data_IF_693545120551
#
_entry.id   IF_693545120551
#
_cell.length_a   1.000
_cell.length_b   1.000
_cell.length_c   1.000
_cell.angle_alpha   90.00
_cell.angle_beta   90.00
_cell.angle_gamma   90.00
#
_symmetry.space_group_name_H-M   'P 1'
#
loop_
_entity.id
_entity.type
_entity.pdbx_description
1 polymer ?
#
# COMPACT_ATOMS: atom_id res chain seq x y z
N UNK A 1 -30.50 -17.52 15.23
CA UNK A 1 -31.08 -16.26 14.13
C UNK A 1 -30.44 -15.06 14.08
N UNK A 2 -29.29 -14.84 13.77
CA UNK A 2 -28.50 -13.45 13.72
C UNK A 2 -29.42 -13.00 12.45
N UNK A 3 -29.73 -11.52 12.45
CA UNK A 3 -30.51 -10.82 12.12
C UNK A 3 -29.71 -10.42 10.64
N UNK A 4 -29.98 -10.87 9.76
CA UNK A 4 -28.76 -9.93 8.21
C UNK A 4 -29.18 -8.75 8.42
N UNK A 5 -28.10 -7.83 8.84
CA UNK A 5 -28.04 -6.46 8.64
C UNK A 5 -28.32 -6.07 7.53
N UNK A 6 -29.26 -5.83 7.00
CA UNK A 6 -29.22 -5.36 5.80
C UNK A 6 -28.18 -3.74 5.57
N UNK A 7 -27.40 -3.93 4.52
CA UNK A 7 -26.00 -3.23 4.12
C UNK A 7 -26.77 -1.65 3.75
N UNK A 8 -26.82 -0.79 4.39
CA UNK A 8 -27.28 0.78 3.87
C UNK A 8 -27.22 1.00 2.69
N UNK A 9 -27.40 1.39 1.84
CA UNK A 9 -26.85 1.83 0.13
C UNK A 9 -26.76 4.05 0.54
N UNK A 10 -25.24 4.55 0.43
CA UNK A 10 -25.36 5.48 0.77
C UNK A 10 -25.34 6.70 -0.32
N UNK A 11 -25.79 5.96 -1.34
CA UNK A 11 -25.63 6.83 -2.72
C UNK A 11 -26.60 7.98 -2.09
N UNK A 12 -28.06 8.07 -1.76
CA UNK A 12 -28.55 8.96 -1.99
C UNK A 12 -28.30 9.76 -0.67
N UNK A 13 -27.91 9.60 0.26
CA UNK A 13 -27.99 10.57 1.77
C UNK A 13 -27.04 10.72 2.03
N UNK A 14 -25.34 10.02 1.16
CA UNK A 14 -24.36 10.31 1.59
C UNK A 14 -23.82 9.49 2.86
N UNK A 15 -22.70 9.82 3.27
CA UNK A 15 -21.82 9.21 4.67
C UNK A 15 -22.36 10.05 5.74
N UNK A 16 -23.33 11.40 5.65
CA UNK A 16 -23.57 12.08 6.97
C UNK A 16 -24.70 11.42 7.87
N UNK A 17 -25.53 10.48 7.05
CA UNK A 17 -26.41 9.57 7.24
C UNK A 17 -26.83 8.37 8.51
N UNK A 18 -25.01 8.71 8.56
CA UNK A 18 -24.16 7.33 9.74
C UNK A 18 -22.96 7.80 10.12
N UNK A 19 -22.64 9.01 10.13
CA UNK A 19 -21.58 9.43 10.70
C UNK A 19 -21.12 9.64 11.95
N UNK A 20 -22.52 9.73 12.66
CA UNK A 20 -22.92 9.67 13.99
C UNK A 20 -22.74 8.85 14.65
N UNK A 21 -22.88 7.47 14.48
CA UNK A 21 -22.78 6.01 14.69
C UNK A 21 -21.36 5.79 14.57
N UNK A 22 -20.19 6.27 14.61
CA UNK A 22 -18.86 5.95 14.17
C UNK A 22 -18.22 6.88 14.83
N UNK A 23 -16.91 6.76 15.40
CA UNK A 23 -15.85 7.47 16.38
C UNK A 23 -14.45 7.90 14.90
N UNK A 24 -14.81 6.70 14.73
CA UNK A 24 -13.38 6.85 13.46
C UNK A 24 -13.78 5.74 12.17
N UNK A 25 -13.35 6.73 10.83
CA UNK A 25 -12.83 6.15 9.92
C UNK A 25 -12.08 5.94 9.49
N UNK A 26 -11.85 4.57 8.55
CA UNK A 26 -10.50 3.91 7.32
C UNK A 26 -11.08 3.84 6.06
N UNK A 27 -10.28 4.74 5.36
CA UNK A 27 -10.83 5.46 4.07
C UNK A 27 -9.45 5.23 3.31
N UNK A 28 -9.91 4.44 1.76
CA UNK A 28 -8.80 4.55 1.05
C UNK A 28 -8.36 5.78 0.52
N UNK A 29 -7.72 5.74 -0.04
CA UNK A 29 -6.93 7.00 -1.05
C UNK A 29 -6.73 6.65 -2.43
N UNK A 30 -6.80 5.44 -2.91
CA UNK A 30 -6.71 5.87 -4.42
C UNK A 30 -8.02 5.09 -5.14
N UNK A 31 -8.64 5.86 -5.64
CA UNK A 31 -10.19 5.59 -6.18
C UNK A 31 -10.85 6.42 -5.33
N UNK A 32 -10.83 7.08 -4.36
CA UNK A 32 -11.94 7.25 -3.44
C UNK A 32 -11.46 9.08 -3.00
N UNK A 33 -9.97 9.34 -2.74
CA UNK A 33 -9.43 10.39 -2.52
C UNK A 33 -9.12 11.13 -3.80
N UNK A 34 -8.33 10.23 -4.55
CA UNK A 34 -7.74 10.88 -5.32
C UNK A 34 -7.24 9.68 -7.23
N UNK A 35 -7.55 10.23 -7.57
CA UNK A 35 -7.03 8.88 -8.90
C UNK A 35 -5.53 9.25 -9.82
N UNK A 36 -4.28 9.50 -8.74
CA UNK A 36 -2.85 9.75 -8.73
C UNK A 36 -2.98 11.19 -9.96
N UNK A 37 -3.52 11.64 -10.25
CA UNK A 37 -3.81 12.95 -10.62
C UNK A 37 -4.23 14.02 -10.34
N UNK A 38 -5.69 14.15 -9.97
CA UNK A 38 -5.89 15.18 -8.93
C UNK A 38 -7.09 14.44 -7.51
N UNK A 39 -7.14 15.53 -6.55
CA UNK A 39 -8.29 14.87 -5.48
C UNK A 39 -9.59 15.00 -6.30
N UNK A 40 -10.66 14.47 -5.57
CA UNK A 40 -11.65 14.49 -5.57
C UNK A 40 -12.38 15.15 -4.37
N UNK A 41 -12.53 16.21 -5.05
CA UNK A 41 -13.59 17.41 -4.45
C UNK A 41 -14.51 17.65 -3.30
N UNK A 42 -15.20 16.17 -3.20
CA UNK A 42 -16.37 15.49 -2.77
C UNK A 42 -15.73 14.81 -1.52
N UNK A 43 -14.78 14.35 -1.79
CA UNK A 43 -13.97 13.27 -0.67
C UNK A 43 -13.49 14.44 -0.11
N UNK A 44 -12.66 15.55 -0.31
CA UNK A 44 -12.09 16.36 0.47
C UNK A 44 -13.08 17.41 0.94
N UNK A 45 -14.42 17.44 0.57
CA UNK A 45 -15.04 18.40 1.39
C UNK A 45 -15.72 17.26 2.40
N UNK A 46 -16.00 16.36 2.46
CA UNK A 46 -16.41 15.14 3.38
C UNK A 46 -15.49 14.45 4.67
N UNK A 47 -14.24 15.05 4.28
CA UNK A 47 -12.89 14.43 4.67
C UNK A 47 -13.00 15.61 5.54
N UNK A 48 -13.28 17.56 5.52
CA UNK A 48 -13.13 18.38 6.60
C UNK A 48 -14.37 18.42 7.27
N UNK A 49 -15.37 18.05 6.60
CA UNK A 49 -16.88 17.82 7.01
C UNK A 49 -16.73 16.88 8.28
N UNK A 50 -15.82 15.82 8.08
CA UNK A 50 -15.97 14.92 9.39
C UNK A 50 -14.76 16.04 10.86
N UNK A 51 -13.73 16.46 10.39
CA UNK A 51 -12.81 16.85 10.91
C UNK A 51 -14.11 18.04 11.98
N UNK A 52 -14.80 18.71 11.26
CA UNK A 52 -16.05 19.87 11.93
C UNK A 52 -16.85 18.93 12.97
N UNK A 53 -16.80 18.02 12.45
CA UNK A 53 -17.95 17.31 13.79
C UNK A 53 -17.17 16.04 14.27
N UNK A 54 -16.18 16.65 14.82
CA UNK A 54 -15.09 15.99 15.30
C UNK A 54 -14.96 14.22 15.35
N UNK A 55 -15.43 14.14 14.45
CA UNK A 55 -14.91 13.11 13.89
C UNK A 55 -13.32 12.24 13.41
N UNK A 56 -12.99 10.96 13.70
CA UNK A 56 -11.49 11.21 13.21
C UNK A 56 -11.41 9.89 12.39
N UNK A 57 -10.40 10.12 11.18
CA UNK A 57 -10.52 9.44 10.40
C UNK A 57 -9.00 8.70 9.68
N UNK A 58 -8.63 7.63 9.18
CA UNK A 58 -7.18 7.68 8.81
C UNK A 58 -7.44 6.90 7.03
N UNK A 59 -6.48 7.90 6.50
CA UNK A 59 -6.45 7.46 5.19
C UNK A 59 -5.52 6.48 5.18
N UNK A 60 -6.02 5.37 4.72
CA UNK A 60 -5.39 4.24 4.59
C UNK A 60 -4.43 3.54 3.04
N UNK A 61 -3.80 3.43 2.62
CA UNK A 61 -3.55 3.00 1.10
C UNK A 61 -2.12 1.85 1.26
N UNK A 62 -2.77 0.98 0.37
CA UNK A 62 -1.31 0.25 0.17
C UNK A 62 -0.18 0.50 -0.70
N UNK A 63 -0.01 1.60 -0.56
CA UNK A 63 0.70 2.24 -1.25
C UNK A 63 2.31 1.39 -0.81
N UNK A 64 3.44 0.44 -1.50
CA UNK A 64 4.65 0.35 -0.52
C UNK A 64 5.40 1.27 -0.35
N UNK A 65 5.28 2.40 -0.37
CA UNK A 65 6.46 3.57 0.20
C UNK A 65 5.92 4.26 1.61
N UNK A 66 6.61 5.07 2.08
CA UNK A 66 6.36 5.36 3.52
C UNK A 66 6.11 6.46 3.45
N UNK A 67 5.07 6.76 4.64
CA UNK A 67 4.13 8.25 4.44
C UNK A 67 4.54 9.31 4.30
N UNK A 68 5.45 9.67 4.10
CA UNK A 68 6.00 10.65 3.45
C UNK A 68 6.30 11.11 2.52
N UNK A 69 6.76 10.27 1.58
CA UNK A 69 6.69 10.12 0.04
C UNK A 69 4.81 10.22 -0.29
N UNK A 70 3.90 9.59 0.17
CA UNK A 70 3.05 9.83 -0.17
C UNK A 70 2.38 11.01 0.34
N UNK A 71 2.66 11.95 1.37
CA UNK A 71 2.12 12.88 1.95
C UNK A 71 2.94 14.02 0.59
N UNK A 72 3.96 13.60 0.25
CA UNK A 72 4.64 14.82 -0.84
C UNK A 72 3.82 14.69 -2.02
N UNK A 73 3.60 13.32 -2.22
CA UNK A 73 2.68 13.31 -3.78
C UNK A 73 1.29 14.09 -3.61
N UNK A 74 0.60 13.87 -2.10
CA UNK A 74 -0.45 14.42 -1.65
C UNK A 74 -0.77 15.80 -1.69
N UNK A 75 0.78 16.35 -1.17
CA UNK A 75 0.65 18.09 -1.19
C UNK A 75 0.86 18.35 -2.93
N UNK A 76 1.46 17.97 -3.43
CA UNK A 76 1.59 18.29 -5.14
C UNK A 76 0.48 18.81 -5.74
N UNK A 77 -0.46 17.64 -5.03
CA UNK A 77 -2.37 17.27 -5.99
C UNK A 77 -2.84 18.87 -4.83
N UNK A 78 -2.18 19.20 -3.79
CA UNK A 78 -3.13 20.33 -3.01
C UNK A 78 -3.95 20.13 -1.80
N UNK A 79 -3.66 18.70 -1.40
CA UNK A 79 -3.83 18.05 0.02
C UNK A 79 -3.34 19.01 0.96
N UNK A 80 -4.47 19.42 1.88
CA UNK A 80 -3.36 20.36 3.25
C UNK A 80 -3.20 19.52 4.21
N UNK A 81 -2.04 20.08 5.09
CA UNK A 81 -1.47 19.48 5.87
C UNK A 81 -2.35 18.88 7.00
N UNK A 82 -3.17 19.21 7.79
CA UNK A 82 -4.44 19.11 8.88
C UNK A 82 -5.10 17.51 7.83
N UNK A 83 -5.11 17.18 6.26
CA UNK A 83 -5.68 16.37 5.86
C UNK A 83 -4.60 14.89 5.71
N UNK A 84 -3.36 15.91 5.73
CA UNK A 84 -2.22 14.28 5.20
C UNK A 84 -1.86 13.70 6.49
N UNK A 85 -2.01 14.86 7.65
CA UNK A 85 -1.47 14.20 8.64
C UNK A 85 -2.01 12.86 9.27
N UNK A 86 -3.22 12.14 8.86
CA UNK A 86 -3.82 11.01 8.72
C UNK A 86 -3.71 10.45 7.89
N UNK A 87 -2.87 10.34 7.34
CA UNK A 87 -2.07 9.25 5.92
C UNK A 87 -1.32 8.01 6.80
N UNK A 88 -1.53 6.94 6.75
CA UNK A 88 -1.09 5.70 7.04
C UNK A 88 -0.88 4.94 5.58
N UNK A 89 0.55 4.19 4.88
CA UNK A 89 0.41 3.40 4.08
C UNK A 89 1.07 1.99 4.57
N UNK A 90 0.86 1.31 3.77
CA UNK A 90 1.30 -0.45 4.19
C UNK A 90 2.64 -0.36 3.96
N UNK A 91 3.62 0.24 3.57
CA UNK A 91 4.99 0.56 3.25
C UNK A 91 5.78 1.38 4.55
N UNK A 92 4.56 2.18 4.99
CA UNK A 92 5.33 2.59 7.14
C UNK A 92 4.96 1.79 7.76
N UNK A 93 4.01 1.02 7.51
CA UNK A 93 3.96 -0.75 8.56
C UNK A 93 5.09 -1.76 7.82
N UNK A 94 5.09 -1.84 6.73
CA UNK A 94 6.31 -2.87 6.36
C UNK A 94 7.87 -2.14 6.74
N UNK A 95 7.95 -0.46 6.81
CA UNK A 95 9.21 -0.47 7.27
C UNK A 95 9.52 -0.30 9.01
N UNK A 96 8.05 0.13 9.13
CA UNK A 96 8.34 -0.05 11.12
C UNK A 96 8.38 -1.44 11.47
N UNK A 97 8.52 -2.74 11.03
CA UNK A 97 8.41 -4.21 11.12
C UNK A 97 9.69 -4.31 10.77
N UNK A 98 10.26 -4.09 9.20
CA UNK A 98 11.70 -4.31 9.31
C UNK A 98 12.65 -3.55 9.88
N UNK A 99 12.88 -1.97 10.00
CA UNK A 99 13.63 -1.47 11.45
C UNK A 99 13.70 -2.62 12.73
N UNK A 100 12.68 -2.81 13.18
CA UNK A 100 12.20 -3.74 13.99
C UNK A 100 13.07 -5.09 14.23
N UNK A 101 12.99 -5.72 13.09
CA UNK A 101 13.43 -7.21 13.09
C UNK A 101 14.22 -7.41 12.08
N UNK A 102 14.76 -6.75 11.41
CA UNK A 102 15.32 -7.28 9.82
C UNK A 102 16.07 -6.13 9.44
N UNK A 103 16.42 -4.98 10.01
CA UNK A 103 17.42 -3.68 9.67
C UNK A 103 18.82 -4.02 9.66
N UNK A 104 19.57 -5.11 10.06
CA UNK A 104 20.73 -5.45 10.24
C UNK A 104 21.00 -7.17 9.24
N UNK A 105 19.89 -7.29 8.35
CA UNK A 105 19.78 -8.95 7.80
C UNK A 105 19.46 -8.41 6.64
N UNK A 106 20.62 -9.32 5.82
CA UNK A 106 20.76 -8.98 4.21
C UNK A 106 19.50 -9.23 3.18
N UNK A 107 19.14 -8.67 2.35
CA UNK A 107 17.73 -8.85 1.72
C UNK A 107 18.14 -8.86 0.58
N UNK A 108 17.00 -9.27 -0.71
CA UNK A 108 17.20 -9.61 -2.25
C UNK A 108 15.71 -8.31 -2.69
N UNK A 109 15.94 -7.04 -2.86
CA UNK A 109 14.85 -6.67 -2.93
C UNK A 109 14.19 -7.07 -4.65
N UNK A 110 13.05 -7.21 -4.65
CA UNK A 110 11.88 -7.57 -5.66
C UNK A 110 10.72 -6.29 -5.72
N UNK A 111 11.17 -5.77 -6.64
CA UNK A 111 10.48 -4.18 -6.78
C UNK A 111 10.96 -2.95 -8.40
N UNK A 112 10.14 -1.82 -8.37
CA UNK A 112 11.07 -1.11 -9.34
C UNK A 112 11.88 -0.46 -8.58
N UNK A 113 13.14 0.60 -9.29
CA UNK A 113 14.12 1.27 -8.21
C UNK A 113 13.19 2.20 -7.64
N UNK A 114 12.24 2.98 -8.00
CA UNK A 114 11.53 4.23 -7.38
C UNK A 114 11.61 3.86 -6.22
N UNK A 115 11.44 2.42 -5.63
CA UNK A 115 10.87 2.04 -4.06
C UNK A 115 11.67 2.17 -3.12
N UNK A 116 13.07 2.53 -3.88
CA UNK A 116 14.48 2.57 -2.74
C UNK A 116 13.99 3.38 -1.28
N UNK A 117 13.17 4.30 -1.38
CA UNK A 117 12.88 5.18 -0.09
C UNK A 117 12.56 4.01 1.08
N UNK A 118 12.04 3.23 0.63
CA UNK A 118 11.54 2.16 2.24
C UNK A 118 12.58 1.27 2.95
N UNK A 119 13.70 1.56 2.14
CA UNK A 119 14.89 0.27 3.00
C UNK A 119 15.87 1.45 2.63
N UNK A 120 16.04 2.91 2.50
CA UNK A 120 17.31 3.56 2.38
C UNK A 120 17.90 3.36 3.53
N UNK A 121 17.45 3.86 4.63
CA UNK A 121 17.93 3.72 6.11
C UNK A 121 18.77 2.19 6.06
N UNK A 122 18.63 1.19 5.64
CA UNK A 122 19.49 -0.28 5.48
C UNK A 122 20.21 -0.58 4.16
N UNK A 123 19.63 0.15 3.37
CA UNK A 123 20.12 -0.38 2.21
C UNK A 123 21.85 -0.70 1.60
N UNK A 124 22.59 -0.70 3.17
CA UNK A 124 23.86 -1.58 2.89
C UNK A 124 23.74 -3.18 3.11
N UNK A 125 22.53 -3.22 3.49
CA UNK A 125 22.24 -4.98 3.93
C UNK A 125 21.22 -5.26 2.36
N UNK A 126 21.42 -4.25 1.43
CA UNK A 126 20.88 -4.86 -0.16
C UNK A 126 21.89 -6.00 -0.46
N UNK A 127 21.62 -6.97 -0.96
CA UNK A 127 22.12 -8.03 -1.67
C UNK A 127 21.65 -8.24 -3.35
N UNK A 128 22.52 -8.27 -4.19
CA UNK A 128 22.58 -8.21 -5.18
C UNK A 128 22.05 -9.82 -5.60
N UNK A 129 22.50 -10.35 -5.05
CA UNK A 129 22.44 -11.88 -5.25
C UNK A 129 21.49 -12.74 -4.36
N UNK A 130 20.17 -13.51 -5.05
CA UNK A 130 19.54 -13.74 -3.82
C UNK A 130 19.67 -14.80 -2.76
N UNK A 131 20.60 -15.81 -3.29
CA UNK A 131 21.19 -16.69 -2.75
C UNK A 131 22.34 -16.63 -1.27
N UNK A 132 22.84 -14.62 -1.26
CA UNK A 132 23.67 -14.40 -0.03
C UNK A 132 22.39 -13.32 1.25
N UNK A 133 20.98 -13.74 0.33
CA UNK A 133 19.64 -13.00 2.03
C UNK A 133 19.84 -13.97 2.10
N UNK A 134 19.00 -13.18 3.11
CA UNK A 134 17.95 -13.72 4.47
C UNK A 134 16.44 -13.65 3.86
N UNK A 135 16.36 -12.73 3.56
CA UNK A 135 14.60 -12.71 2.59
C UNK A 135 14.75 -12.15 1.91
N UNK A 136 13.26 -12.10 1.87
CA UNK A 136 12.96 -11.07 0.37
C UNK A 136 12.43 -10.20 0.42
N UNK A 137 12.28 -8.93 0.11
CA UNK A 137 11.54 -7.95 0.21
C UNK A 137 10.70 -7.07 -0.97
N UNK A 138 9.63 -7.62 -1.35
CA UNK A 138 8.96 -7.80 -2.20
C UNK A 138 7.92 -6.20 -2.27
N UNK A 139 8.37 -5.54 -3.13
CA UNK A 139 7.47 -3.71 -3.24
C UNK A 139 6.93 -3.61 -4.21
N UNK A 140 6.78 -5.13 -5.51
CA UNK A 140 6.15 -4.20 -6.63
C UNK A 140 7.38 -5.54 -7.60
N UNK A 141 6.86 -5.29 -9.07
CA UNK A 141 7.09 -5.81 -9.83
C UNK A 141 8.81 -5.80 -10.65
N UNK A 142 9.68 -6.33 -11.20
CA UNK A 142 10.61 -5.37 -11.69
C UNK A 142 9.83 -4.69 -13.40
N UNK A 143 10.94 -3.76 -13.33
CA UNK A 143 10.49 -2.84 -14.99
C UNK A 143 10.38 -3.48 -15.92
N UNK A 144 11.19 -4.63 -16.10
CA UNK A 144 11.52 -5.42 -16.99
C UNK A 144 10.63 -6.38 -17.55
N UNK A 145 10.23 -6.94 -15.97
CA UNK A 145 8.77 -8.12 -15.97
C UNK A 145 7.90 -7.91 -15.13
N UNK A 146 7.66 -6.64 -15.41
CA UNK A 146 5.76 -5.98 -14.87
C UNK A 146 4.50 -6.92 -14.89
N UNK A 147 5.04 -7.45 -16.19
CA UNK A 147 3.78 -8.51 -16.73
C UNK A 147 3.87 -10.29 -16.71
N UNK A 148 4.93 -9.88 -16.43
CA UNK A 148 5.01 -12.21 -16.68
C UNK A 148 5.65 -12.54 -15.29
N UNK A 149 4.60 -13.07 -14.75
CA UNK A 149 4.79 -14.14 -13.38
C UNK A 149 5.75 -14.99 -13.29
N UNK A 150 5.68 -16.08 -14.73
CA UNK A 150 6.77 -17.09 -14.69
C UNK A 150 8.44 -16.66 -14.48
N UNK A 151 8.43 -15.39 -15.24
CA UNK A 151 10.11 -14.60 -14.61
C UNK A 151 10.38 -15.00 -12.97
N UNK A 152 9.46 -14.72 -11.96
CA UNK A 152 9.23 -14.89 -10.32
C UNK A 152 8.78 -16.41 -9.93
N UNK A 153 8.54 -17.19 -10.61
CA UNK A 153 8.42 -18.75 -10.20
C UNK A 153 9.87 -19.26 -10.84
N UNK A 154 10.45 -19.02 -11.77
CA UNK A 154 11.81 -19.06 -12.07
C UNK A 154 12.44 -18.73 -10.96
N UNK A 155 12.78 -17.60 -10.58
CA UNK A 155 13.30 -16.87 -9.88
C UNK A 155 13.28 -17.89 -8.21
N UNK A 156 12.13 -18.22 -8.42
CA UNK A 156 11.76 -18.78 -6.52
C UNK A 156 12.17 -20.17 -6.97
N UNK A 157 12.36 -21.35 -7.42
CA UNK A 157 12.16 -22.43 -7.74
C UNK A 157 13.38 -22.86 -6.63
N UNK A 158 14.52 -22.53 -6.60
CA UNK A 158 15.70 -22.62 -6.14
C UNK A 158 15.43 -21.91 -4.47
N UNK A 159 14.48 -21.31 -4.00
CA UNK A 159 14.70 -20.26 -2.72
C UNK A 159 13.22 -20.47 -1.75
N UNK A 160 12.37 -21.03 -1.86
CA UNK A 160 11.01 -21.59 -1.67
C UNK A 160 11.39 -21.24 0.10
N UNK A 161 12.10 -21.53 0.39
CA UNK A 161 12.36 -22.31 2.17
C UNK A 161 12.95 -20.60 2.16
N UNK A 162 13.29 -19.39 1.66
CA UNK A 162 13.27 -18.04 2.26
C UNK A 162 11.92 -17.60 2.65
N UNK A 163 12.07 -16.18 3.52
CA UNK A 163 11.17 -15.41 4.05
C UNK A 163 11.21 -14.54 2.88
N UNK A 164 9.55 -14.31 2.51
CA UNK A 164 9.23 -12.63 2.12
C UNK A 164 8.40 -12.05 2.60
N UNK A 165 8.75 -10.75 2.83
CA UNK A 165 7.78 -9.49 3.48
C UNK A 165 7.81 -8.89 1.99
N UNK A 166 6.28 -9.09 1.80
CA UNK A 166 5.67 -8.15 0.71
C UNK A 166 4.58 -7.21 1.48
N UNK A 167 5.04 -5.63 0.96
CA UNK A 167 4.80 -4.57 0.89
C UNK A 167 3.24 -3.75 0.44
N UNK A 168 2.75 -4.74 -0.77
CA UNK A 168 1.52 -4.17 -0.79
C UNK A 168 0.81 -5.50 -1.23
N UNK A 169 -0.32 -5.96 -0.62
CA UNK A 169 -1.06 -6.99 -0.67
C UNK A 169 -1.63 -7.43 -2.33
N UNK A 170 -2.02 -6.46 -3.14
CA UNK A 170 -2.87 -5.58 -3.77
C UNK A 170 -2.13 -6.90 -5.29
N UNK A 171 -3.59 -7.53 -6.07
CA UNK A 171 -2.47 -8.50 -6.68
C UNK A 171 -2.51 -7.52 -8.15
N UNK A 172 -3.44 -6.70 -8.63
CA UNK A 172 -3.36 -6.03 -9.63
C UNK A 172 -4.10 -4.52 -9.27
N UNK A 173 -3.59 -3.57 -9.74
CA UNK A 173 -4.29 -2.25 -10.12
C UNK A 173 -4.58 -1.59 -11.27
N UNK A 174 -5.65 -0.76 -11.05
CA UNK A 174 -6.28 0.27 -12.13
C UNK A 174 -5.68 1.01 -12.64
N UNK A 175 -4.84 1.75 -13.54
CA UNK A 175 -4.24 2.85 -13.55
C UNK A 175 -4.79 3.64 -15.19
N UNK A 176 -5.49 4.58 -15.21
CA UNK A 176 -6.19 4.39 -16.74
C UNK A 176 -6.89 3.57 -16.97
N UNK A 177 -6.81 3.20 -18.51
CA UNK A 177 -7.40 2.02 -19.02
C UNK A 177 -6.50 0.85 -19.00
N UNK A 178 -5.19 0.86 -17.98
CA UNK A 178 -4.17 -0.01 -17.90
C UNK A 178 -4.73 -0.95 -16.53
N UNK A 179 -4.44 -2.46 -16.80
CA UNK A 179 -4.66 -3.09 -15.04
C UNK A 179 -2.73 -3.41 -15.60
N UNK A 180 -2.47 -3.20 -14.13
CA UNK A 180 -0.81 -3.43 -13.93
C UNK A 180 -0.88 -4.69 -12.76
N UNK A 181 0.22 -5.72 -12.78
CA UNK A 181 0.23 -6.26 -11.47
C UNK A 181 0.98 -5.67 -10.78
N UNK A 182 0.44 -6.03 -8.95
CA UNK A 182 0.99 -5.37 -7.93
C UNK A 182 1.99 -6.67 -7.27
N UNK A 183 2.70 -6.16 -6.08
CA UNK A 183 3.50 -7.07 -5.54
C UNK A 183 2.66 -8.18 -4.57
N UNK A 184 1.64 -7.90 -4.52
CA UNK A 184 0.92 -9.39 -4.21
C UNK A 184 0.77 -10.08 -5.14
N UNK A 185 0.66 -10.03 -6.92
CA UNK A 185 0.50 -11.32 -7.52
C UNK A 185 2.40 -12.06 -7.19
N UNK A 186 3.23 -11.41 -7.31
CA UNK A 186 4.55 -11.71 -7.01
C UNK A 186 4.68 -12.73 -5.46
N UNK A 187 4.03 -12.27 -4.66
CA UNK A 187 3.67 -12.66 -3.27
C UNK A 187 3.06 -13.97 -3.50
N UNK A 188 2.04 -14.25 -4.32
CA UNK A 188 0.80 -15.48 -4.23
C UNK A 188 1.89 -16.30 -5.09
N UNK A 189 2.76 -15.69 -5.72
CA UNK A 189 3.34 -17.37 -6.47
C UNK A 189 4.55 -17.82 -5.90
N UNK A 190 5.07 -17.08 -5.13
CA UNK A 190 5.87 -17.35 -4.39
C UNK A 190 5.55 -18.62 -2.93
N UNK A 191 3.98 -17.82 -2.70
CA UNK A 191 3.39 -18.58 -1.35
C UNK A 191 2.52 -20.15 -2.13
N UNK A 192 2.61 -19.99 -2.96
CA UNK A 192 1.95 -21.12 -3.95
C UNK A 192 2.73 -22.08 -4.20
N UNK A 193 4.36 -21.74 -3.97
CA UNK A 193 5.59 -22.71 -4.34
C UNK A 193 6.44 -23.40 -3.15
N UNK A 194 5.63 -23.01 -1.77
CA UNK A 194 6.23 -23.23 -0.66
C UNK A 194 5.89 -22.68 0.81
#
# INVERSE_FOLDING_TARGET
FIPRIMTKNLDSEGLKSIANNYDIFYIDLWGVIHNGIKLHEGAIFTLNKLLEIDKDFVLLTNAPRPTHVVNTQLEKMGMKKKLRDHVFTSGQAALTYLIKLYSTKYFFHIGPPKDFDLFNDFKNYKSKEIDKCEYLLCTGLFDDYNQDLNYYKDLFEKHINKKMICTNPDLIVDKGNERELCAGSVAMVFEKMG
#
